data_IF_913543832841
#
_entry.id   IF_913543832841
#
_cell.length_a   1.000
_cell.length_b   1.000
_cell.length_c   1.000
_cell.angle_alpha   90.00
_cell.angle_beta   90.00
_cell.angle_gamma   90.00
#
_symmetry.space_group_name_H-M   'P 1'
#
loop_
_entity.id
_entity.type
_entity.pdbx_description
1 polymer ?
#
# COMPACT_ATOMS: atom_id res chain seq x y z
N UNK A 1 -13.45 -16.25 15.87
CA UNK A 1 -13.62 -15.28 14.78
C UNK A 1 -13.31 -13.96 15.79
N UNK A 2 -11.75 -13.33 15.52
CA UNK A 2 -11.72 -12.24 16.44
C UNK A 2 -12.59 -11.41 15.53
N UNK A 3 -13.31 -10.00 16.63
CA UNK A 3 -13.18 -8.51 16.15
C UNK A 3 -12.57 -7.52 15.79
N UNK A 4 -12.20 -6.93 15.31
CA UNK A 4 -11.34 -6.24 14.98
C UNK A 4 -12.62 -4.91 14.68
N UNK A 5 -12.47 -3.97 15.68
CA UNK A 5 -13.27 -2.40 15.09
C UNK A 5 -12.45 -1.36 15.32
N UNK A 6 -12.22 -0.86 13.50
CA UNK A 6 -11.65 -0.47 13.05
C UNK A 6 -12.11 0.91 13.13
N UNK A 7 -10.69 2.31 12.71
CA UNK A 7 -11.27 4.25 13.72
C UNK A 7 -10.86 4.05 12.51
N UNK A 8 -11.57 5.44 11.98
CA UNK A 8 -11.10 6.48 10.66
C UNK A 8 -9.67 6.96 11.35
N UNK A 9 -8.47 7.27 10.51
CA UNK A 9 -7.64 8.18 10.64
C UNK A 9 -7.70 9.64 10.27
N UNK A 10 -7.44 10.39 11.58
CA UNK A 10 -7.08 11.62 10.62
C UNK A 10 -5.65 12.36 10.27
N UNK A 11 -4.58 11.21 10.66
CA UNK A 11 -3.32 11.24 9.65
C UNK A 11 -3.26 10.87 8.75
N UNK A 12 -2.15 11.90 8.32
CA UNK A 12 -1.43 10.97 6.99
C UNK A 12 -1.69 9.96 6.69
N UNK A 13 -1.27 9.20 5.93
CA UNK A 13 -1.84 7.72 6.05
C UNK A 13 -1.88 7.03 4.21
N UNK A 14 -0.63 6.35 3.91
CA UNK A 14 -0.51 5.21 2.77
C UNK A 14 -0.90 4.12 3.17
N UNK A 15 -1.93 3.36 2.18
CA UNK A 15 -2.60 2.16 2.03
C UNK A 15 -1.79 1.65 0.99
N UNK A 16 -0.76 1.00 0.77
CA UNK A 16 -0.14 -0.21 -0.29
C UNK A 16 -0.96 -1.44 0.02
N UNK A 17 -1.71 -1.54 -1.43
CA UNK A 17 -1.72 -2.80 -1.90
C UNK A 17 -1.78 -3.01 -3.45
N UNK A 18 -1.10 -4.82 -3.14
CA UNK A 18 -0.37 -5.13 -4.35
C UNK A 18 -1.34 -5.99 -5.14
N UNK A 19 -0.95 -5.81 -5.98
CA UNK A 19 -2.26 -6.58 -7.02
C UNK A 19 -2.71 -7.87 -7.27
N UNK A 20 -1.37 -9.00 -6.90
CA UNK A 20 -1.07 -10.40 -7.45
C UNK A 20 -1.09 -10.88 -6.43
N UNK A 21 -0.57 -10.33 -4.83
CA UNK A 21 0.19 -11.09 -4.06
C UNK A 21 -0.90 -11.42 -3.11
N UNK A 22 -0.86 -12.54 -2.57
CA UNK A 22 -1.73 -13.56 -1.71
C UNK A 22 -2.10 -13.31 -0.44
N UNK A 23 -1.37 -13.22 0.13
CA UNK A 23 -1.35 -12.82 1.97
C UNK A 23 -2.40 -11.59 2.42
N UNK A 24 -2.66 -10.75 1.57
CA UNK A 24 -2.99 -9.19 1.93
C UNK A 24 -4.15 -9.28 0.35
N UNK A 25 -4.65 -10.03 -0.35
CA UNK A 25 -5.93 -9.56 -1.47
C UNK A 25 -6.00 -8.12 -1.98
N UNK A 26 -5.41 -8.21 -3.07
CA UNK A 26 -5.88 -6.06 -3.52
C UNK A 26 -7.45 -6.12 -3.02
N UNK A 27 -8.55 -6.68 -3.09
CA UNK A 27 -9.27 -6.48 -2.85
C UNK A 27 -9.75 -5.73 -1.15
N UNK A 28 -8.84 -6.11 -0.55
CA UNK A 28 -9.26 -5.62 0.66
C UNK A 28 -8.81 -4.06 1.09
N UNK A 29 -8.50 -3.91 0.07
CA UNK A 29 -7.63 -2.80 0.29
C UNK A 29 -8.42 -1.84 -0.17
N UNK A 30 -9.52 -1.26 -0.42
CA UNK A 30 -10.46 -0.23 -0.92
C UNK A 30 -11.97 -0.57 0.56
N UNK A 31 -12.10 -1.29 0.90
CA UNK A 31 -12.38 -1.49 2.16
C UNK A 31 -12.19 -1.11 2.96
N UNK A 32 -10.39 -1.37 3.17
CA UNK A 32 -9.83 -0.76 4.27
C UNK A 32 -9.43 0.76 4.22
N UNK A 33 -9.42 1.54 2.98
CA UNK A 33 -9.44 2.57 2.97
C UNK A 33 -10.10 3.08 3.13
N UNK A 34 -11.67 2.81 3.06
CA UNK A 34 -13.24 3.34 3.31
C UNK A 34 -13.23 3.41 4.77
N UNK A 35 -13.05 2.11 5.49
CA UNK A 35 -12.86 2.41 7.53
C UNK A 35 -11.52 2.87 7.62
N UNK A 36 -10.34 3.33 7.23
CA UNK A 36 -9.29 3.84 8.24
C UNK A 36 -9.07 5.00 7.39
N UNK A 37 -9.33 5.49 6.24
CA UNK A 37 -9.03 7.23 5.57
C UNK A 37 -7.59 6.39 4.67
N UNK A 38 -7.00 7.42 4.39
CA UNK A 38 -6.05 7.60 3.47
C UNK A 38 -5.83 7.50 2.19
N UNK A 39 -4.29 7.17 1.27
CA UNK A 39 -4.55 7.15 0.45
C UNK A 39 -3.82 6.09 -0.42
N UNK A 40 -4.17 5.26 -1.36
CA UNK A 40 -3.66 4.15 -1.74
C UNK A 40 -2.79 4.18 -2.66
N UNK A 41 -2.18 3.75 -2.56
CA UNK A 41 -0.05 3.29 -3.72
C UNK A 41 -0.84 1.53 -4.26
N UNK A 42 -1.06 1.54 -5.34
CA UNK A 42 -1.01 0.22 -5.90
C UNK A 42 0.16 -0.28 -6.37
N UNK A 43 0.50 -0.97 -6.21
CA UNK A 43 1.77 -2.02 -6.73
C UNK A 43 1.68 -2.96 -7.64
N UNK A 44 2.29 -2.95 -8.53
CA UNK A 44 1.98 -4.05 -9.65
C UNK A 44 3.43 -5.20 -9.53
N UNK A 45 3.00 -5.43 -8.47
CA UNK A 45 3.52 -7.16 -8.14
C UNK A 45 2.76 -8.21 -7.71
N UNK A 46 3.57 -9.69 -7.32
CA UNK A 46 3.16 -10.64 -6.93
C UNK A 46 3.76 -11.04 -5.26
N UNK A 47 4.40 -9.86 -4.99
CA UNK A 47 5.49 -10.11 -3.93
C UNK A 47 4.74 -9.18 -2.76
N UNK A 48 4.42 -9.86 -1.47
CA UNK A 48 3.90 -9.36 0.08
C UNK A 48 5.25 -8.13 0.56
N UNK A 49 5.08 -6.92 0.25
CA UNK A 49 5.26 -6.16 1.02
C UNK A 49 6.62 -5.41 0.11
N UNK A 50 6.33 -5.86 -1.15
CA UNK A 50 7.81 -5.27 -1.49
C UNK A 50 8.17 -3.99 -1.96
N UNK A 51 7.93 -2.83 -1.32
CA UNK A 51 7.90 -1.96 -1.87
C UNK A 51 9.27 -1.23 -1.11
N UNK A 52 9.75 -1.35 -0.12
CA UNK A 52 11.07 -1.31 0.07
C UNK A 52 12.12 -1.80 -0.67
N UNK A 53 12.25 -2.86 -1.48
CA UNK A 53 12.93 -3.55 -2.45
C UNK A 53 13.18 -3.04 -3.77
N UNK A 54 12.03 -2.49 -4.06
CA UNK A 54 11.84 -1.55 -5.45
C UNK A 54 12.71 -0.27 -5.51
N UNK A 55 13.37 -0.48 -6.26
CA UNK A 55 14.26 1.07 -6.59
C UNK A 55 12.58 2.08 -7.15
N UNK A 56 13.29 3.47 -6.96
CA UNK A 56 11.57 3.78 -7.66
C UNK A 56 10.36 4.05 -6.72
N UNK A 57 10.34 2.95 -5.85
CA UNK A 57 8.83 3.06 -4.90
C UNK A 57 9.97 3.20 -3.40
N UNK A 58 10.91 3.19 -3.15
CA UNK A 58 11.84 2.84 -1.88
C UNK A 58 11.89 5.03 -2.08
N UNK A 59 12.40 5.14 -3.25
CA UNK A 59 12.56 6.90 -3.05
C UNK A 59 10.85 7.43 -2.69
N UNK A 60 9.99 6.65 -3.31
CA UNK A 60 8.39 7.64 -3.23
C UNK A 60 8.45 7.19 -1.64
N UNK A 61 8.55 6.23 -1.02
CA UNK A 61 8.34 5.98 0.65
C UNK A 61 9.22 6.86 1.43
N UNK A 62 10.21 7.44 1.19
CA UNK A 62 11.04 8.02 1.53
C UNK A 62 10.42 9.40 1.51
N UNK A 63 10.37 9.85 0.01
CA UNK A 63 9.90 11.22 0.36
C UNK A 63 8.09 11.59 0.86
N UNK A 64 7.46 10.48 0.85
CA UNK A 64 6.15 10.16 2.00
C UNK A 64 6.60 10.36 3.78
N UNK A 65 7.63 9.80 4.22
CA UNK A 65 8.39 9.46 5.21
C UNK A 65 8.50 11.44 5.65
N UNK A 66 9.73 11.89 5.19
CA UNK A 66 10.50 13.41 5.26
C UNK A 66 9.42 14.26 4.71
N UNK A 67 8.42 14.29 3.84
CA UNK A 67 7.91 15.32 3.41
C UNK A 67 6.68 15.35 3.99
N UNK A 68 5.70 13.88 3.74
CA UNK A 68 4.52 14.07 3.58
C UNK A 68 3.60 13.67 2.34
N UNK A 69 4.57 13.98 1.36
CA UNK A 69 4.22 14.11 -0.25
C UNK A 69 3.32 12.35 -0.30
N UNK A 70 2.53 12.39 -1.13
CA UNK A 70 1.84 11.01 -0.83
C UNK A 70 2.02 11.17 -2.73
N UNK A 71 1.63 9.24 -3.45
CA UNK A 71 1.42 9.00 -4.29
C UNK A 71 0.41 7.72 -4.85
N UNK A 72 -0.07 7.78 -5.97
CA UNK A 72 -0.76 6.81 -5.98
C UNK A 72 -0.45 5.34 -6.79
N UNK A 73 0.87 5.45 -7.10
CA UNK A 73 1.22 4.55 -7.99
C UNK A 73 2.94 4.17 -7.50
N UNK A 74 3.59 2.60 -7.73
CA UNK A 74 4.72 2.66 -7.29
C UNK A 74 5.16 1.56 -8.27
N UNK A 75 6.48 1.22 -8.52
CA UNK A 75 6.74 0.15 -9.32
C UNK A 75 6.81 -1.09 -8.46
N UNK A 76 6.71 -2.14 -8.81
CA UNK A 76 6.32 -3.25 -8.58
C UNK A 76 7.87 -4.76 -8.87
N UNK A 77 7.89 -5.31 -7.95
CA UNK A 77 8.55 -6.28 -8.57
C UNK A 77 7.94 -7.28 -9.71
N UNK A 78 9.28 -7.42 -10.63
CA UNK A 78 8.96 -8.37 -11.87
C UNK A 78 8.34 -9.27 -11.65
N UNK A 79 7.03 -9.50 -12.19
CA UNK A 79 6.11 -10.72 -11.77
C UNK A 79 6.32 -11.72 -12.86
N UNK A 80 6.37 -13.11 -12.89
CA UNK A 80 6.83 -14.40 -13.44
C UNK A 80 5.71 -14.47 -14.52
N UNK A 81 6.51 -14.85 -15.55
CA UNK A 81 5.46 -14.93 -16.97
C UNK A 81 4.47 -16.00 -16.86
#
# INVERSE_FOLDING_TARGET
MQKTNLRHSGGSLMLSGHLHESMSPYEFTPPMREAIGGTVVTVDDDVHGSAFRVPGCLEKLVDYFETGKRTTTCPGMPVPE
#
